data_IF_200897933124
#
_entry.id   IF_200897933124
#
_cell.length_a   1.000
_cell.length_b   1.000
_cell.length_c   1.000
_cell.angle_alpha   90.00
_cell.angle_beta   90.00
_cell.angle_gamma   90.00
#
_symmetry.space_group_name_H-M   'P 1'
#
loop_
_entity.id
_entity.type
_entity.pdbx_description
1 polymer ?
#
# COMPACT_ATOMS: atom_id res chain seq x y z
N UNK A 1 35.22 -21.92 -21.42
CA UNK A 1 35.28 -23.17 -20.11
C UNK A 1 35.36 -22.42 -19.16
N UNK A 2 35.62 -21.21 -18.75
CA UNK A 2 35.46 -20.71 -17.51
C UNK A 2 33.92 -20.47 -17.14
N UNK A 3 32.71 -20.09 -18.06
CA UNK A 3 31.27 -19.98 -17.28
C UNK A 3 30.55 -20.89 -17.07
N UNK A 4 31.10 -22.12 -17.71
CA UNK A 4 30.09 -23.29 -17.28
C UNK A 4 30.49 -23.98 -15.91
N UNK A 5 31.63 -23.89 -15.36
CA UNK A 5 32.00 -24.31 -13.92
C UNK A 5 31.60 -23.03 -12.59
N UNK A 6 31.46 -21.92 -13.27
CA UNK A 6 30.87 -20.81 -12.38
C UNK A 6 29.41 -21.10 -12.28
N UNK A 7 28.63 -21.84 -13.44
CA UNK A 7 27.34 -21.74 -13.48
C UNK A 7 27.11 -23.07 -12.53
N UNK A 8 27.50 -24.49 -12.41
CA UNK A 8 27.72 -25.41 -11.78
C UNK A 8 27.99 -25.15 -10.01
N UNK A 9 28.97 -24.42 -10.47
CA UNK A 9 28.95 -23.86 -8.72
C UNK A 9 28.12 -23.17 -8.13
N UNK A 10 27.50 -22.00 -8.83
CA UNK A 10 26.14 -21.41 -7.95
C UNK A 10 24.78 -22.31 -8.38
N UNK A 11 24.64 -23.41 -8.76
CA UNK A 11 23.34 -24.43 -8.86
C UNK A 11 24.10 -24.97 -7.93
N UNK A 12 24.80 -25.64 -7.03
CA UNK A 12 25.50 -26.87 -6.41
C UNK A 12 25.64 -25.57 -5.21
N UNK A 13 25.75 -24.49 -4.95
CA UNK A 13 25.07 -23.80 -3.49
C UNK A 13 24.11 -23.40 -3.48
N UNK A 14 23.01 -23.36 -4.54
CA UNK A 14 21.50 -23.12 -4.24
C UNK A 14 20.96 -24.33 -4.08
N UNK A 15 21.19 -25.40 -4.67
CA UNK A 15 20.59 -26.54 -4.07
C UNK A 15 21.33 -27.06 -2.44
N UNK A 16 22.48 -27.03 -1.88
CA UNK A 16 22.95 -26.97 -0.86
C UNK A 16 21.61 -25.66 0.22
N UNK A 17 21.66 -24.89 -0.40
CA UNK A 17 20.52 -23.61 0.33
C UNK A 17 19.17 -24.43 0.39
N UNK A 18 18.82 -24.93 -0.43
CA UNK A 18 17.32 -25.67 -1.15
C UNK A 18 17.52 -26.76 0.67
N UNK A 19 18.27 -27.62 0.55
CA UNK A 19 18.61 -28.78 1.27
C UNK A 19 18.31 -28.32 2.48
N UNK A 20 19.10 -26.70 3.02
CA UNK A 20 18.88 -26.75 4.19
C UNK A 20 17.92 -26.22 4.39
N UNK A 21 17.30 -25.44 3.53
CA UNK A 21 15.72 -24.90 3.53
C UNK A 21 14.99 -26.16 3.96
N UNK A 22 15.03 -27.27 3.14
CA UNK A 22 14.45 -28.29 3.69
C UNK A 22 14.69 -29.37 5.05
N UNK A 23 15.50 -29.17 4.80
CA UNK A 23 15.88 -29.94 6.52
C UNK A 23 15.22 -28.94 8.07
N UNK A 24 15.12 -27.80 7.39
CA UNK A 24 14.86 -26.90 7.99
C UNK A 24 13.52 -26.95 8.44
N UNK A 25 12.14 -27.11 7.28
CA UNK A 25 11.15 -27.22 7.45
C UNK A 25 10.80 -28.68 7.60
N UNK A 26 11.48 -29.60 7.25
CA UNK A 26 11.34 -31.15 8.04
C UNK A 26 11.58 -31.31 9.96
N UNK A 27 12.43 -30.63 10.18
CA UNK A 27 12.85 -30.66 11.50
C UNK A 27 10.96 -29.45 12.13
N UNK A 28 10.95 -28.53 11.63
CA UNK A 28 9.17 -27.81 12.22
C UNK A 28 7.98 -28.72 12.02
N UNK A 29 7.94 -30.47 11.56
CA UNK A 29 7.21 -30.58 11.31
C UNK A 29 6.72 -31.81 12.62
N UNK A 30 7.78 -31.95 13.99
CA UNK A 30 7.08 -32.85 14.84
C UNK A 30 7.91 -32.42 16.12
N UNK A 31 6.63 -31.72 16.77
CA UNK A 31 6.87 -31.46 17.73
C UNK A 31 5.49 -30.68 18.71
N UNK A 32 5.47 -31.56 20.08
CA UNK A 32 4.68 -31.93 21.05
C UNK A 32 3.75 -30.55 21.86
N UNK A 33 3.66 -30.53 22.86
CA UNK A 33 2.38 -29.37 23.85
C UNK A 33 3.61 -28.77 24.78
N UNK A 34 4.92 -29.19 24.69
CA UNK A 34 6.03 -28.67 25.69
C UNK A 34 6.35 -27.21 24.59
N UNK A 35 6.14 -27.40 23.35
CA UNK A 35 6.51 -26.51 21.98
C UNK A 35 6.01 -24.83 21.72
N UNK A 36 4.51 -25.24 22.78
CA UNK A 36 3.86 -23.90 22.48
C UNK A 36 4.31 -22.82 23.23
N UNK A 37 5.04 -22.47 24.16
CA UNK A 37 5.63 -21.35 24.23
C UNK A 37 6.82 -21.20 23.87
N UNK A 38 7.15 -21.84 23.49
CA UNK A 38 8.19 -21.44 22.34
C UNK A 38 7.78 -20.92 21.10
N UNK A 39 6.59 -21.64 20.84
CA UNK A 39 6.39 -20.89 19.84
C UNK A 39 5.95 -19.30 19.33
N UNK A 40 5.51 -19.23 20.54
CA UNK A 40 4.53 -18.32 20.48
C UNK A 40 5.70 -16.90 21.41
N UNK A 41 7.23 -17.25 21.96
CA UNK A 41 8.24 -16.58 21.92
C UNK A 41 8.71 -16.17 20.63
N UNK A 42 8.78 -17.20 19.43
CA UNK A 42 9.12 -17.19 18.36
C UNK A 42 8.54 -16.70 17.27
N UNK A 43 7.24 -16.32 17.46
CA UNK A 43 5.93 -15.51 16.35
C UNK A 43 6.38 -14.14 17.19
N UNK A 44 6.62 -13.61 18.49
CA UNK A 44 7.08 -12.75 19.28
C UNK A 44 7.86 -11.64 18.46
N UNK A 45 9.10 -12.80 18.66
CA UNK A 45 10.45 -12.54 17.93
C UNK A 45 9.91 -12.18 16.53
N UNK A 46 9.75 -12.83 15.41
CA UNK A 46 9.52 -12.61 13.83
C UNK A 46 8.82 -11.49 13.86
N UNK A 47 7.01 -11.34 14.94
CA UNK A 47 7.03 -9.98 14.42
C UNK A 47 7.82 -8.60 14.83
N UNK A 48 8.61 -8.75 16.26
CA UNK A 48 9.46 -7.64 16.64
C UNK A 48 10.71 -7.46 15.23
N UNK A 49 10.91 -8.24 14.67
CA UNK A 49 12.21 -8.14 13.42
C UNK A 49 11.28 -7.32 12.21
N UNK A 50 9.84 -7.53 11.83
CA UNK A 50 9.17 -7.21 10.65
C UNK A 50 7.69 -6.96 10.97
N UNK A 51 8.06 -6.06 11.93
CA UNK A 51 6.84 -5.17 12.25
C UNK A 51 5.64 -4.15 11.04
N UNK A 52 4.59 -4.59 11.06
CA UNK A 52 3.53 -3.62 10.40
C UNK A 52 3.65 -2.08 10.62
N UNK A 53 4.35 -1.26 10.08
CA UNK A 53 4.32 0.51 10.70
C UNK A 53 3.30 1.19 10.13
N UNK A 54 1.92 0.84 10.58
CA UNK A 54 0.60 1.68 11.10
C UNK A 54 0.77 3.07 11.75
N UNK A 55 1.38 4.25 10.96
CA UNK A 55 1.36 5.53 11.58
C UNK A 55 -0.09 5.92 12.30
N UNK A 56 -1.13 5.94 11.24
CA UNK A 56 -2.52 6.21 12.56
C UNK A 56 -2.75 5.55 13.22
N UNK A 57 -2.44 4.19 12.97
CA UNK A 57 -3.23 3.67 14.36
C UNK A 57 -2.18 3.49 15.49
N UNK A 58 -0.69 3.70 15.27
CA UNK A 58 0.27 4.11 16.36
C UNK A 58 -0.21 5.40 16.96
N UNK A 59 -0.47 6.17 16.53
CA UNK A 59 -1.35 7.41 16.92
C UNK A 59 -2.57 7.52 17.80
N UNK A 60 -3.41 6.05 17.55
CA UNK A 60 -4.48 6.43 18.14
C UNK A 60 -4.79 6.34 19.48
N UNK A 61 -5.88 6.50 19.74
CA UNK A 61 -5.81 6.08 21.88
C UNK A 61 -6.12 4.58 21.74
N UNK A 62 -5.57 4.08 23.02
CA UNK A 62 -5.58 2.87 23.06
C UNK A 62 -7.17 1.95 23.74
N UNK A 63 -7.82 2.56 23.49
CA UNK A 63 -9.51 2.34 22.91
C UNK A 63 -9.66 2.33 21.32
N UNK A 64 -8.90 2.58 20.64
CA UNK A 64 -9.28 2.55 18.96
C UNK A 64 -8.22 1.32 18.98
N UNK A 65 -7.04 1.37 19.60
CA UNK A 65 -6.38 0.22 19.49
C UNK A 65 -6.83 -1.32 19.80
N UNK A 66 -7.78 -1.04 21.01
CA UNK A 66 -8.25 -2.49 21.60
C UNK A 66 -9.35 -3.17 21.00
N UNK A 67 -10.20 -1.75 20.33
CA UNK A 67 -11.23 -2.16 19.21
C UNK A 67 -11.02 -2.92 18.09
N UNK A 68 -9.47 -2.48 17.55
CA UNK A 68 -9.04 -2.81 16.48
C UNK A 68 -8.52 -3.99 16.04
N UNK A 69 -8.09 -4.30 17.61
CA UNK A 69 -7.58 -5.46 17.81
C UNK A 69 -8.70 -6.58 18.04
N UNK A 70 -9.36 -6.38 18.85
CA UNK A 70 -10.82 -7.26 18.70
C UNK A 70 -11.63 -7.48 17.57
N UNK A 71 -11.68 -6.55 16.87
CA UNK A 71 -12.47 -6.58 15.76
C UNK A 71 -11.23 -7.42 14.59
N UNK A 72 -10.73 -7.42 14.70
CA UNK A 72 -9.79 -8.24 13.62
C UNK A 72 -9.48 -9.78 14.26
N UNK A 73 -9.64 -10.16 15.57
CA UNK A 73 -9.78 -10.83 16.35
C UNK A 73 -10.88 -11.98 15.92
N UNK A 74 -12.25 -10.97 16.05
CA UNK A 74 -13.56 -11.41 15.44
C UNK A 74 -13.52 -11.79 14.56
N UNK A 75 -12.94 -11.47 12.98
CA UNK A 75 -12.92 -11.38 11.81
C UNK A 75 -11.79 -13.14 11.71
N UNK A 76 -10.86 -13.34 12.16
CA UNK A 76 -10.05 -14.40 12.37
C UNK A 76 -10.71 -15.99 12.78
N UNK A 77 -11.55 -15.41 13.16
CA UNK A 77 -11.99 -16.38 14.21
C UNK A 77 -13.59 -16.34 13.90
N UNK A 78 -14.25 -16.04 12.83
CA UNK A 78 -15.58 -16.10 12.98
C UNK A 78 -15.52 -17.64 12.05
N UNK A 79 -14.32 -18.32 11.67
CA UNK A 79 -14.91 -19.40 11.20
C UNK A 79 -14.55 -20.78 11.54
N UNK A 80 -13.61 -20.52 13.00
CA UNK A 80 -12.67 -21.25 13.27
C UNK A 80 -12.19 -20.96 14.79
N UNK A 81 -12.43 -21.85 16.09
CA UNK A 81 -12.45 -21.73 17.41
C UNK A 81 -10.97 -21.17 17.83
N UNK A 82 -9.93 -21.20 16.98
CA UNK A 82 -8.48 -20.80 16.66
C UNK A 82 -7.88 -20.19 15.58
N UNK A 83 -6.73 -19.39 16.18
CA UNK A 83 -6.08 -18.61 15.04
C UNK A 83 -4.64 -19.84 14.56
N UNK A 84 -4.88 -19.74 13.53
CA UNK A 84 -3.81 -20.58 12.74
C UNK A 84 -2.20 -19.45 12.79
N UNK A 85 -1.00 -20.33 12.49
CA UNK A 85 -0.11 -19.66 13.28
C UNK A 85 0.42 -18.25 12.25
N UNK A 86 0.41 -18.16 11.14
CA UNK A 86 0.28 -17.40 10.05
C UNK A 86 -0.55 -16.15 10.74
N UNK A 87 -1.89 -16.77 11.45
CA UNK A 87 -2.76 -15.20 11.60
C UNK A 87 -2.33 -14.38 13.11
N UNK A 88 -1.54 -15.10 13.82
CA UNK A 88 -0.98 -14.73 15.04
C UNK A 88 0.05 -14.33 14.99
N UNK A 89 0.59 -14.40 13.51
CA UNK A 89 2.54 -13.61 13.38
C UNK A 89 1.78 -12.64 13.03
N UNK A 90 0.82 -12.36 12.15
CA UNK A 90 0.14 -11.04 11.43
C UNK A 90 -0.51 -10.05 12.48
N UNK A 91 -0.92 -10.52 13.15
CA UNK A 91 -1.43 -9.78 14.31
C UNK A 91 -0.41 -9.64 15.07
N UNK A 92 0.40 -10.25 15.41
CA UNK A 92 1.53 -9.54 16.61
C UNK A 92 2.59 -8.59 15.18
N UNK A 93 2.62 -8.83 14.27
CA UNK A 93 3.25 -7.90 13.51
C UNK A 93 2.67 -6.62 13.39
N UNK A 94 1.73 -6.34 13.16
CA UNK A 94 0.54 -5.00 13.35
C UNK A 94 0.94 -4.39 14.68
N UNK A 95 0.62 -5.29 15.98
CA UNK A 95 0.65 -4.97 17.43
C UNK A 95 2.30 -4.68 17.54
N UNK A 96 3.65 -5.13 16.93
CA UNK A 96 4.46 -4.63 17.40
C UNK A 96 4.96 -3.41 16.18
N UNK A 97 4.11 -3.32 15.19
CA UNK A 97 4.58 -1.89 14.59
C UNK A 97 3.75 -0.90 15.34
N UNK A 98 2.72 -0.99 15.54
CA UNK A 98 1.68 0.26 16.58
C UNK A 98 2.04 0.43 17.75
N UNK A 99 3.10 -0.37 18.32
CA UNK A 99 3.61 -0.39 19.87
C UNK A 99 1.98 -0.96 21.16
N UNK A 100 1.56 -1.77 20.07
CA UNK A 100 0.39 -1.89 20.90
C UNK A 100 0.93 -3.34 21.99
N UNK A 101 0.91 -3.27 23.20
CA UNK A 101 1.45 -4.24 24.10
C UNK A 101 0.58 -5.84 24.56
N UNK A 102 -0.61 -5.36 24.78
CA UNK A 102 -1.44 -5.89 24.99
C UNK A 102 -0.91 -7.62 24.12
N UNK A 103 -1.61 -8.53 25.66
CA UNK A 103 -1.32 -9.77 24.82
C UNK A 103 -2.63 -10.52 24.00
N UNK A 104 -2.58 -11.82 23.45
CA UNK A 104 -3.55 -12.03 22.84
C UNK A 104 -5.08 -12.42 23.41
N UNK A 105 -4.80 -13.01 24.75
CA UNK A 105 -5.42 -13.63 25.65
C UNK A 105 -6.43 -11.63 25.42
N UNK A 106 -5.69 -10.81 26.32
CA UNK A 106 -6.78 -9.70 26.23
C UNK A 106 -7.12 -8.97 24.69
N UNK A 107 -6.91 -9.66 23.92
CA UNK A 107 -7.78 -8.92 22.38
C UNK A 107 -8.59 -10.35 22.25
N UNK A 108 -8.87 -12.08 23.16
CA UNK A 108 -9.97 -12.10 22.49
C UNK A 108 -10.86 -11.72 23.93
N UNK A 109 -10.10 -11.34 24.93
CA UNK A 109 -11.04 -10.62 25.76
C UNK A 109 -11.64 -9.53 25.10
N UNK A 110 -11.03 -8.63 24.61
CA UNK A 110 -11.69 -7.11 23.93
C UNK A 110 -12.78 -7.69 22.67
N UNK A 111 -12.52 -8.85 21.86
CA UNK A 111 -13.28 -9.75 21.07
C UNK A 111 -14.66 -9.91 21.27
N UNK A 112 -14.71 -10.21 22.49
CA UNK A 112 -16.26 -10.69 23.39
C UNK A 112 -16.84 -9.30 23.44
N UNK A 113 -16.26 -8.16 23.81
CA UNK A 113 -16.92 -7.24 24.45
C UNK A 113 -17.76 -6.36 22.82
N UNK A 114 -16.50 -6.17 22.03
CA UNK A 114 -16.54 -5.97 20.63
C UNK A 114 -18.09 -6.97 20.05
N UNK A 115 -18.32 -7.83 20.34
CA UNK A 115 -18.96 -8.85 19.87
C UNK A 115 -20.77 -7.87 20.27
N UNK A 116 -20.62 -8.27 21.44
CA UNK A 116 -21.89 -7.08 22.64
C UNK A 116 -22.18 -5.83 21.99
N UNK A 117 -20.96 -5.24 21.97
CA UNK A 117 -20.80 -3.69 21.32
C UNK A 117 -22.00 -3.45 20.10
N UNK A 118 -21.35 -4.64 18.96
CA UNK A 118 -22.13 -4.67 17.73
C UNK A 118 -23.97 -5.44 17.98
N UNK A 119 -24.14 -6.18 18.25
CA UNK A 119 -24.86 -6.38 19.17
C UNK A 119 -25.82 -5.24 19.30
N UNK A 120 -25.36 -4.71 20.37
CA UNK A 120 -26.17 -3.94 20.75
C UNK A 120 -26.19 -2.30 19.66
N UNK A 121 -25.56 -2.85 18.61
CA UNK A 121 -25.88 -1.34 17.54
C UNK A 121 -24.79 -0.47 18.06
N UNK A 122 -24.08 -0.67 18.73
CA UNK A 122 -23.46 0.60 19.48
C UNK A 122 -22.13 1.25 18.44
N UNK A 123 -21.99 2.20 18.56
CA UNK A 123 -20.82 2.38 17.56
C UNK A 123 -19.21 2.01 18.02
N UNK A 124 -18.50 1.74 17.32
CA UNK A 124 -17.48 1.18 17.45
C UNK A 124 -16.00 2.15 16.67
N UNK A 125 -14.99 2.48 18.56
CA UNK A 125 -14.42 3.81 18.19
C UNK A 125 -13.42 3.42 17.58
N UNK A 126 -13.26 3.39 15.92
CA UNK A 126 -12.14 3.65 15.00
C UNK A 126 -11.62 4.60 14.36
N UNK A 127 -12.55 5.60 14.33
CA UNK A 127 -11.52 6.93 14.05
C UNK A 127 -11.24 6.42 12.19
N UNK A 128 -10.47 7.02 12.10
CA UNK A 128 -9.52 7.38 10.57
C UNK A 128 -9.02 5.60 10.39
N UNK A 129 -9.07 4.80 11.43
CA UNK A 129 -8.45 3.59 11.05
C UNK A 129 -9.50 2.45 10.12
N UNK A 130 -10.36 3.08 9.63
CA UNK A 130 -11.60 1.74 9.75
C UNK A 130 -10.77 1.43 7.99
N UNK A 131 -10.83 2.12 7.44
CA UNK A 131 -10.01 1.49 6.02
C UNK A 131 -8.94 0.54 6.41
N UNK A 132 -8.44 0.51 6.91
CA UNK A 132 -7.30 0.32 7.55
C UNK A 132 -7.23 -1.30 8.10
N UNK A 133 -8.62 -1.00 8.97
CA UNK A 133 -8.86 -2.46 9.31
C UNK A 133 -9.41 -3.49 8.49
N UNK A 134 -10.02 -2.65 7.42
CA UNK A 134 -10.75 -3.79 6.75
C UNK A 134 -9.46 -4.45 5.64
N UNK A 135 -8.53 -3.68 4.91
CA UNK A 135 -7.55 -3.53 4.46
C UNK A 135 -7.15 -5.53 4.85
N UNK A 136 -6.59 -5.14 6.52
CA UNK A 136 -5.76 -5.88 7.51
C UNK A 136 -6.49 -7.13 8.04
N UNK A 137 -7.89 -6.94 7.71
CA UNK A 137 -9.10 -8.18 7.99
C UNK A 137 -9.20 -8.48 6.41
N UNK A 138 -9.10 -8.64 5.55
CA UNK A 138 -9.00 -8.97 3.98
C UNK A 138 -7.54 -9.92 3.86
N UNK A 139 -6.76 -9.05 4.44
CA UNK A 139 -5.46 -10.11 3.91
C UNK A 139 -5.76 -10.84 5.10
N UNK A 140 -5.62 -11.40 6.47
CA UNK A 140 -6.06 -11.96 7.69
C UNK A 140 -6.37 -12.81 7.16
N UNK A 141 -7.64 -12.52 6.71
CA UNK A 141 -8.92 -13.74 6.80
C UNK A 141 -8.09 -15.01 5.38
N UNK A 142 -7.60 -14.21 4.38
CA UNK A 142 -6.85 -15.28 3.28
C UNK A 142 -5.51 -15.62 3.82
N UNK A 143 -4.83 -15.30 4.72
CA UNK A 143 -3.51 -15.72 5.04
C UNK A 143 -3.01 -17.25 4.82
N UNK A 144 -4.24 -17.87 5.35
CA UNK A 144 -4.34 -19.44 5.56
C UNK A 144 -5.20 -20.23 3.37
N UNK A 145 -4.82 -19.59 3.04
CA UNK A 145 -5.42 -19.42 1.20
C UNK A 145 -6.67 -18.59 1.13
N UNK A 146 -8.05 -19.48 0.70
CA UNK A 146 -9.02 -19.38 0.57
C UNK A 146 -10.02 -19.31 2.15
N UNK A 147 -10.16 -17.57 1.83
CA UNK A 147 -11.10 -17.36 3.30
C UNK A 147 -12.49 -17.88 3.11
N UNK A 148 -12.94 -18.28 4.35
CA UNK A 148 -14.28 -19.12 4.00
C UNK A 148 -15.61 -18.62 4.32
N UNK A 149 -17.06 -18.79 4.18
CA UNK A 149 -17.91 -18.27 3.67
C UNK A 149 -18.25 -17.32 4.76
N UNK A 150 -17.98 -17.93 6.18
CA UNK A 150 -18.12 -17.44 7.62
C UNK A 150 -17.20 -16.04 7.94
N UNK A 151 -15.88 -16.03 7.42
CA UNK A 151 -14.94 -15.05 7.13
C UNK A 151 -15.60 -13.55 5.88
N UNK A 152 -15.67 -14.42 5.31
CA UNK A 152 -16.18 -13.67 4.21
C UNK A 152 -17.68 -12.65 4.86
N UNK A 153 -18.74 -13.46 4.82
CA UNK A 153 -20.14 -12.77 5.61
C UNK A 153 -19.96 -11.62 6.64
N UNK A 154 -19.14 -12.39 7.71
CA UNK A 154 -18.68 -11.51 9.11
C UNK A 154 -17.99 -10.36 8.43
N UNK A 155 -17.16 -10.23 7.62
CA UNK A 155 -16.31 -9.22 6.79
C UNK A 155 -17.55 -8.36 5.86
N UNK A 156 -18.37 -8.70 5.21
CA UNK A 156 -19.60 -8.29 4.37
C UNK A 156 -20.42 -7.37 6.11
N UNK A 157 -21.19 -7.81 6.78
CA UNK A 157 -21.77 -7.43 7.88
C UNK A 157 -21.10 -6.51 8.67
N UNK A 158 -19.63 -6.72 9.03
CA UNK A 158 -19.00 -4.87 9.61
C UNK A 158 -18.48 -4.34 8.34
N UNK A 159 -18.65 -4.57 7.05
CA UNK A 159 -18.46 -3.27 6.53
C UNK A 159 -19.76 -2.48 6.04
N UNK A 160 -20.60 -3.11 6.40
CA UNK A 160 -22.23 -2.44 6.48
C UNK A 160 -22.07 -1.43 7.89
N UNK A 161 -22.04 -2.27 9.19
CA UNK A 161 -21.69 -1.67 10.13
C UNK A 161 -21.07 -0.28 10.31
N UNK A 162 -19.60 -0.46 9.93
CA UNK A 162 -18.83 0.48 9.62
C UNK A 162 -19.01 1.23 8.32
N UNK A 163 -20.44 1.30 7.90
CA UNK A 163 -20.94 2.39 6.78
C UNK A 163 -20.24 2.69 5.59
N UNK A 164 -19.23 1.49 5.10
CA UNK A 164 -18.70 1.63 4.04
C UNK A 164 -19.10 1.41 2.82
N UNK A 165 -18.51 2.12 1.82
CA UNK A 165 -19.63 2.05 0.70
C UNK A 165 -18.70 0.72 -0.04
N UNK A 166 -19.67 0.39 -1.24
CA UNK A 166 -19.30 -0.91 -1.57
C UNK A 166 -18.02 -0.87 -2.43
N UNK A 167 -18.01 0.29 -3.47
CA UNK A 167 -16.88 0.71 -4.57
C UNK A 167 -15.79 0.99 -3.28
N UNK A 168 -15.80 1.07 -2.15
CA UNK A 168 -14.45 1.72 -1.37
C UNK A 168 -14.14 -0.09 -1.10
N UNK A 169 -14.94 -0.72 -0.45
CA UNK A 169 -14.42 -2.54 -0.45
C UNK A 169 -14.40 -3.48 -1.73
N UNK A 170 -14.86 -2.73 -2.72
CA UNK A 170 -14.20 -3.41 -4.03
C UNK A 170 -12.71 -3.22 -3.95
N UNK A 171 -12.07 -1.71 -4.07
CA UNK A 171 -10.59 -1.53 -4.49
C UNK A 171 -10.05 -2.02 -3.23
N UNK A 172 -10.50 -1.88 -1.80
CA UNK A 172 -9.48 -2.55 -1.07
C UNK A 172 -9.48 -4.50 -1.03
N UNK A 173 -10.37 -4.76 -1.55
CA UNK A 173 -10.63 -6.32 -2.30
C UNK A 173 -9.91 -6.65 -3.47
N UNK A 174 -9.45 -5.30 -4.56
CA UNK A 174 -8.21 -5.96 -5.22
C UNK A 174 -6.84 -5.60 -4.59
N UNK A 175 -7.07 -4.36 -3.65
CA UNK A 175 -5.56 -3.79 -3.05
C UNK A 175 -5.01 -5.45 -2.68
N UNK A 176 -5.89 -5.71 -1.32
CA UNK A 176 -5.79 -6.89 -0.82
C UNK A 176 -5.25 -8.10 -1.42
N UNK A 177 -5.63 -8.40 -2.83
CA UNK A 177 -5.48 -9.92 -3.96
C UNK A 177 -3.94 -9.28 -4.49
N UNK A 178 -3.65 -8.04 -4.65
CA UNK A 178 -2.47 -7.32 -5.25
C UNK A 178 -1.39 -7.88 -4.46
N UNK A 179 -1.66 -7.51 -3.16
CA UNK A 179 -0.38 -7.85 -1.89
C UNK A 179 -0.38 -9.16 -1.93
N UNK A 180 -0.98 -9.75 -1.59
CA UNK A 180 -1.86 -11.76 -0.99
C UNK A 180 -0.55 -12.26 -2.34
N UNK A 181 -0.95 -11.75 -3.86
CA UNK A 181 0.01 -12.55 -4.78
C UNK A 181 0.77 -11.76 -5.05
N UNK A 182 1.61 -10.96 -4.55
CA UNK A 182 2.74 -9.75 -4.64
C UNK A 182 2.84 -9.22 -6.40
N UNK A 183 1.54 -9.19 -6.65
CA UNK A 183 1.49 -8.82 -7.92
C UNK A 183 0.97 -7.33 -8.65
N UNK A 184 2.64 -6.54 -8.72
CA UNK A 184 2.40 -5.20 -8.92
C UNK A 184 1.52 -4.52 -10.25
N UNK A 185 1.38 -5.74 -11.46
CA UNK A 185 0.70 -5.54 -12.40
C UNK A 185 -0.85 -5.39 -12.05
N UNK A 186 -1.56 -6.10 -11.26
CA UNK A 186 -2.90 -5.95 -10.61
C UNK A 186 -2.54 -5.38 -9.45
N UNK A 187 -1.82 -4.57 -8.65
CA UNK A 187 -1.77 -3.25 -8.16
C UNK A 187 -1.78 -2.06 -8.90
N UNK A 188 -1.15 -2.04 -10.45
CA UNK A 188 -1.22 -0.69 -10.72
C UNK A 188 -2.67 -0.68 -11.83
N UNK A 189 -3.61 -1.73 -11.54
CA UNK A 189 -4.98 -1.80 -12.75
C UNK A 189 -5.88 -1.20 -11.62
N UNK A 190 -5.68 -0.85 -10.31
CA UNK A 190 -6.63 -0.72 -9.38
C UNK A 190 -7.21 0.82 -9.71
N UNK A 191 -8.41 1.29 -9.67
CA UNK A 191 -9.22 2.50 -9.99
C UNK A 191 -9.81 2.68 -8.80
N UNK A 192 -8.90 3.71 -8.00
CA UNK A 192 -9.40 4.24 -6.99
C UNK A 192 -10.80 5.00 -7.15
N UNK A 193 -12.02 4.65 -6.11
CA UNK A 193 -13.13 5.26 -6.11
C UNK A 193 -12.88 7.08 -5.67
N UNK A 194 -12.45 7.46 -4.72
CA UNK A 194 -11.73 8.72 -4.27
C UNK A 194 -10.25 8.83 -4.25
N UNK A 195 -9.61 9.11 -5.17
CA UNK A 195 -7.97 9.19 -5.00
C UNK A 195 -7.37 9.53 -3.89
N UNK A 196 -8.35 11.12 -3.44
CA UNK A 196 -7.54 11.67 -2.77
C UNK A 196 -7.45 11.23 -1.20
N UNK A 197 -8.47 10.56 -0.86
CA UNK A 197 -8.84 9.93 0.01
C UNK A 197 -8.24 8.74 0.74
N UNK A 198 -7.44 7.78 -0.39
CA UNK A 198 -6.57 6.99 -0.42
C UNK A 198 -5.06 7.29 -0.59
N UNK A 199 -4.56 8.42 -0.10
CA UNK A 199 -3.30 9.15 -0.38
C UNK A 199 -2.44 8.79 0.95
N UNK A 200 -1.29 8.10 0.26
CA UNK A 200 -0.80 7.51 1.96
C UNK A 200 -1.43 7.02 2.66
N UNK A 201 -2.17 6.64 2.65
CA UNK A 201 -2.96 5.39 2.60
C UNK A 201 -2.15 3.84 2.76
N UNK A 202 -2.37 2.90 3.20
CA UNK A 202 -1.71 1.59 3.42
C UNK A 202 -0.17 1.35 2.70
N UNK A 203 0.42 2.52 2.96
CA UNK A 203 2.08 2.51 2.70
C UNK A 203 2.65 1.37 3.21
N UNK A 204 2.41 1.25 4.86
CA UNK A 204 2.59 -0.22 5.42
C UNK A 204 2.59 -1.20 4.70
N UNK A 205 1.33 -1.48 3.53
CA UNK A 205 1.41 -2.90 2.89
C UNK A 205 2.15 -2.89 1.85
N UNK A 206 1.71 -1.58 1.19
CA UNK A 206 2.46 -1.70 -0.30
C UNK A 206 3.75 -1.25 -0.10
N UNK A 207 4.51 -2.70 -1.01
CA UNK A 207 6.47 -1.95 -1.05
C UNK A 207 6.33 -1.00 -1.74
N UNK A 208 7.51 -0.28 -1.04
CA UNK A 208 8.00 1.05 -1.73
C UNK A 208 8.44 0.68 -3.36
N UNK A 209 8.86 -0.12 -3.27
CA UNK A 209 9.09 -0.45 -4.78
C UNK A 209 7.78 0.14 -6.12
N UNK A 210 6.72 -1.13 -5.76
CA UNK A 210 5.57 -0.53 -6.37
C UNK A 210 5.28 0.60 -6.63
N UNK A 211 5.38 1.50 -5.82
CA UNK A 211 4.73 3.09 -5.16
C UNK A 211 5.87 3.62 -6.37
N UNK A 212 7.47 3.58 -6.38
CA UNK A 212 8.35 4.46 -7.33
C UNK A 212 7.81 3.79 -8.61
N UNK A 213 7.96 2.63 -8.89
CA UNK A 213 7.61 1.95 -10.55
C UNK A 213 6.14 2.22 -11.06
N UNK A 214 5.37 2.55 -9.83
CA UNK A 214 3.95 3.23 -10.10
C UNK A 214 3.94 4.70 -10.99
N UNK A 215 5.25 4.94 -10.73
CA UNK A 215 5.16 6.44 -11.46
C UNK A 215 5.73 6.50 -13.17
N UNK A 216 4.97 6.84 -13.61
CA UNK A 216 4.54 7.05 -15.70
C UNK A 216 4.85 8.43 -16.00
N UNK A 217 5.95 8.69 -16.56
CA UNK A 217 6.24 9.47 -17.59
C UNK A 217 4.88 9.31 -18.34
N UNK A 218 4.57 10.80 -18.36
CA UNK A 218 3.30 11.44 -19.78
C UNK A 218 3.93 12.24 -20.38
N UNK A 219 4.84 12.76 -20.64
CA UNK A 219 5.31 13.85 -21.34
C UNK A 219 6.18 14.86 -20.79
N UNK A 220 6.38 15.89 -21.44
CA UNK A 220 6.81 17.43 -20.79
C UNK A 220 6.97 18.22 -21.98
N UNK A 221 6.92 19.56 -21.08
CA UNK A 221 7.40 20.80 -22.07
C UNK A 221 7.87 21.82 -21.74
N UNK A 222 8.51 22.82 -22.28
CA UNK A 222 9.33 23.53 -22.21
C UNK A 222 8.68 25.30 -21.81
N UNK A 223 8.95 25.45 -20.83
CA UNK A 223 7.80 27.03 -20.55
C UNK A 223 9.56 28.32 -20.46
N UNK A 224 8.95 28.66 -21.48
CA UNK A 224 10.13 30.05 -21.41
C UNK A 224 9.29 31.00 -20.40
N UNK A 225 10.53 31.02 -19.55
CA UNK A 225 9.99 32.31 -18.70
C UNK A 225 10.12 33.45 -19.37
N UNK A 226 9.10 34.62 -19.27
CA UNK A 226 9.20 36.24 -19.55
C UNK A 226 10.14 36.62 -19.51
N UNK A 227 11.06 36.93 -20.43
CA UNK A 227 11.73 37.63 -20.40
C UNK A 227 12.24 38.28 -22.37
N UNK A 228 11.14 39.36 -22.53
CA UNK A 228 11.13 40.03 -23.72
C UNK A 228 12.54 39.70 -24.21
N UNK A 229 13.04 39.56 -25.54
CA UNK A 229 13.75 40.26 -26.77
C UNK A 229 14.43 39.39 -27.78
N UNK A 230 13.18 39.39 -28.83
CA UNK A 230 13.72 39.33 -30.51
C UNK A 230 14.18 37.71 -30.38
N UNK A 231 13.74 37.40 -31.52
CA UNK A 231 14.24 35.71 -32.59
C UNK A 231 13.68 34.15 -32.92
N UNK A 232 11.91 34.50 -32.79
CA UNK A 232 11.78 33.31 -33.46
C UNK A 232 11.65 31.63 -32.78
N UNK A 233 10.96 32.02 -31.16
CA UNK A 233 10.64 30.46 -30.57
C UNK A 233 9.12 31.13 -30.35
N UNK A 234 8.28 30.69 -30.78
CA UNK A 234 6.51 30.75 -31.02
C UNK A 234 6.83 29.77 -29.24
N UNK A 235 6.60 30.82 -27.97
CA UNK A 235 6.36 30.98 -26.78
C UNK A 235 5.16 29.92 -26.69
N UNK A 236 5.29 28.34 -25.88
CA UNK A 236 4.36 27.99 -25.64
C UNK A 236 3.22 28.78 -25.28
N UNK A 237 1.76 27.70 -25.45
CA UNK A 237 0.86 28.66 -25.21
C UNK A 237 -0.19 27.71 -24.70
N UNK A 238 -0.17 27.16 -23.30
CA UNK A 238 -0.75 26.35 -21.97
C UNK A 238 -2.31 26.74 -22.41
N UNK A 239 -3.46 25.78 -23.03
CA UNK A 239 -4.76 26.10 -22.90
C UNK A 239 -5.38 26.04 -21.82
N UNK A 240 -4.99 24.47 -20.79
CA UNK A 240 -5.36 24.38 -20.41
C UNK A 240 -4.33 23.19 -19.32
N UNK A 241 -4.26 23.45 -17.75
CA UNK A 241 -3.38 22.18 -16.95
C UNK A 241 -4.14 21.73 -15.78
N UNK A 242 -4.61 20.58 -15.97
CA UNK A 242 -4.58 19.93 -14.10
C UNK A 242 -4.05 20.38 -12.95
N UNK A 243 -4.58 20.78 -12.13
CA UNK A 243 -3.85 21.16 -10.86
C UNK A 243 -2.79 20.11 -10.49
N UNK A 244 -1.76 20.63 -10.22
CA UNK A 244 -0.72 19.49 -9.33
C UNK A 244 -1.37 18.71 -8.01
N UNK A 245 -1.46 17.43 -7.70
CA UNK A 245 -1.92 16.71 -7.26
C UNK A 245 -3.47 16.59 -7.68
N UNK A 246 -3.93 17.19 -8.72
CA UNK A 246 -5.17 16.47 -8.74
C UNK A 246 -5.20 15.23 -9.78
N UNK A 247 -6.09 14.14 -9.96
CA UNK A 247 -6.25 12.91 -10.20
C UNK A 247 -6.88 13.07 -11.49
N UNK A 248 -6.12 12.20 -12.47
CA UNK A 248 -6.65 11.76 -13.68
C UNK A 248 -7.09 10.21 -13.81
N UNK A 249 -7.89 10.19 -14.53
CA UNK A 249 -8.34 8.65 -14.67
C UNK A 249 -7.52 8.49 -16.42
N UNK A 250 -7.30 6.65 -17.02
CA UNK A 250 -6.58 6.82 -17.95
C UNK A 250 -7.46 7.84 -19.45
N UNK A 251 -6.87 8.32 -19.97
CA UNK A 251 -7.16 8.97 -21.16
C UNK A 251 -7.84 10.68 -20.59
N UNK A 252 -6.77 11.05 -19.24
CA UNK A 252 -7.90 12.33 -19.15
C UNK A 252 -6.50 13.25 -19.59
N UNK A 253 -7.44 14.22 -20.35
CA UNK A 253 -5.84 15.01 -20.45
C UNK A 253 -5.00 15.91 -19.28
N UNK A 254 -4.04 15.97 -19.41
CA UNK A 254 -3.37 16.65 -18.02
C UNK A 254 -2.84 18.07 -18.23
N UNK A 255 -2.39 18.19 -19.75
CA UNK A 255 -2.08 19.17 -20.22
C UNK A 255 -2.33 19.67 -21.46
N UNK A 256 -2.89 20.36 -21.67
CA UNK A 256 -3.24 20.68 -23.31
C UNK A 256 -2.61 22.27 -23.69
N UNK A 257 -1.94 22.47 -24.66
CA UNK A 257 -0.66 23.37 -24.78
C UNK A 257 -1.07 23.60 -26.88
N UNK A 258 -0.53 25.07 -27.14
CA UNK A 258 0.01 25.01 -28.75
C UNK A 258 1.38 24.76 -28.60
N UNK A 259 2.07 24.14 -29.85
CA UNK A 259 3.42 24.76 -29.59
C UNK A 259 3.41 24.51 -31.78
N UNK A 260 4.26 25.54 -32.36
CA UNK A 260 4.46 25.46 -33.43
C UNK A 260 3.09 25.82 -34.47
N UNK A 261 2.17 26.34 -33.65
CA UNK A 261 0.90 26.32 -34.32
C UNK A 261 -0.53 24.67 -34.43
N UNK A 262 -0.07 23.85 -33.40
CA UNK A 262 -0.53 23.06 -33.46
C UNK A 262 -0.87 22.40 -32.20
N UNK A 263 -2.23 21.96 -31.66
CA UNK A 263 -2.28 21.62 -30.29
C UNK A 263 -1.93 20.55 -29.96
N UNK A 264 -1.29 20.43 -28.54
CA UNK A 264 -0.88 19.42 -28.29
C UNK A 264 -1.48 18.67 -26.92
N UNK A 265 -1.79 17.26 -26.76
CA UNK A 265 -2.24 16.77 -25.38
C UNK A 265 -1.47 16.20 -24.74
N UNK A 266 -1.53 16.12 -23.58
CA UNK A 266 -0.36 15.25 -22.75
C UNK A 266 -1.56 14.48 -22.13
N UNK A 267 -1.86 12.99 -22.31
CA UNK A 267 -3.11 12.80 -21.49
C UNK A 267 -2.28 11.56 -20.72
N UNK A 268 -3.36 10.79 -19.36
CA UNK A 268 -2.39 10.33 -18.66
C UNK A 268 -3.05 8.91 -19.13
N UNK A 269 -1.66 7.76 -18.94
CA UNK A 269 -1.55 6.41 -19.44
C UNK A 269 -2.38 5.51 -18.69
N UNK A 270 -2.92 5.99 -17.51
CA UNK A 270 -2.97 5.32 -16.62
C UNK A 270 -4.09 6.28 -15.86
N UNK A 271 -4.75 6.01 -14.17
CA UNK A 271 -5.58 6.57 -13.39
C UNK A 271 -4.16 6.56 -12.23
N UNK A 272 -4.31 7.60 -12.00
CA UNK A 272 -3.63 8.16 -10.55
C UNK A 272 -3.39 9.83 -10.04
N UNK A 273 -2.48 9.78 -9.91
CA UNK A 273 -2.35 10.96 -9.06
C UNK A 273 -1.44 12.03 -10.16
N UNK A 274 -1.52 13.48 -10.47
CA UNK A 274 -0.60 14.12 -11.20
C UNK A 274 0.05 15.28 -10.78
N UNK A 275 1.54 15.25 -11.29
CA UNK A 275 3.07 15.79 -10.43
C UNK A 275 3.62 16.08 -11.51
N UNK A 276 4.11 17.39 -11.08
CA UNK A 276 5.08 18.08 -11.99
C UNK A 276 6.19 18.19 -11.55
N UNK A 277 7.66 18.14 -12.30
CA UNK A 277 8.61 18.59 -12.10
C UNK A 277 9.23 19.62 -12.65
N UNK A 278 9.22 20.61 -11.92
CA UNK A 278 9.77 21.77 -13.07
C UNK A 278 11.85 21.57 -12.79
N UNK A 279 12.30 21.54 -13.97
CA UNK A 279 14.07 21.70 -13.96
C UNK A 279 14.13 22.67 -14.26
N UNK A 280 14.75 23.52 -13.30
CA UNK A 280 15.01 25.27 -13.93
C UNK A 280 16.99 24.45 -14.41
N UNK A 281 16.91 25.05 -15.11
CA UNK A 281 18.57 25.19 -16.04
C UNK A 281 19.35 26.36 -15.47
N UNK A 282 20.34 26.53 -14.51
CA UNK A 282 21.29 28.11 -14.30
C UNK A 282 21.28 28.33 -15.42
N UNK A 283 21.36 29.46 -15.16
CA UNK A 283 21.56 31.07 -16.03
C UNK A 283 23.05 30.62 -16.90
N UNK A 284 23.22 30.80 -18.08
CA UNK A 284 24.12 30.66 -18.44
C UNK A 284 25.37 31.72 -18.48
N UNK A 285 26.92 31.28 -18.52
CA UNK A 285 27.91 32.06 -18.12
C UNK A 285 27.48 33.60 -19.29
N UNK A 286 27.10 33.39 -20.11
CA UNK A 286 26.62 34.68 -21.23
C UNK A 286 25.88 35.38 -20.47
N UNK A 287 25.29 35.23 -19.40
CA UNK A 287 23.82 36.13 -18.90
C UNK A 287 22.58 35.55 -19.65
N UNK A 288 22.06 34.44 -20.29
CA UNK A 288 21.54 34.40 -21.28
C UNK A 288 20.45 33.40 -20.21
N UNK A 289 18.84 33.35 -20.11
CA UNK A 289 18.16 32.70 -18.89
C UNK A 289 18.03 31.10 -20.26
N UNK A 290 17.86 30.04 -19.49
CA UNK A 290 17.89 28.92 -20.20
C UNK A 290 16.41 27.95 -19.72
N UNK A 291 16.24 27.60 -21.05
CA UNK A 291 14.44 27.25 -21.08
C UNK A 291 14.14 26.70 -19.54
N UNK A 292 12.82 26.47 -19.12
CA UNK A 292 12.44 25.67 -17.82
C UNK A 292 11.67 24.56 -18.62
N UNK A 293 12.43 23.58 -18.37
CA UNK A 293 11.39 22.23 -19.06
C UNK A 293 10.46 21.44 -17.67
N UNK A 294 9.43 21.59 -17.96
CA UNK A 294 8.09 21.13 -17.05
C UNK A 294 7.74 19.21 -17.29
N UNK A 295 8.34 18.23 -16.54
CA UNK A 295 7.96 17.02 -16.92
C UNK A 295 6.72 17.04 -16.25
N UNK A 296 5.89 15.75 -16.88
CA UNK A 296 4.53 15.62 -16.31
C UNK A 296 4.44 13.97 -16.18
N UNK A 297 4.29 13.82 -14.90
CA UNK A 297 3.67 12.50 -14.51
C UNK A 297 2.91 12.30 -13.83
N UNK A 298 2.58 10.72 -14.03
CA UNK A 298 0.94 10.18 -13.37
C UNK A 298 1.77 8.93 -12.22
N UNK A 299 1.49 9.42 -10.96
CA UNK A 299 1.68 8.56 -9.90
C UNK A 299 0.40 7.65 -9.44
N UNK A 300 1.29 6.60 -8.51
CA UNK A 300 -0.03 6.15 -7.92
C UNK A 300 -0.64 6.95 -6.94
N UNK A 301 -2.31 6.47 -6.66
CA UNK A 301 -3.25 7.20 -5.88
C UNK A 301 -2.67 7.20 -4.72
N UNK A 302 -1.86 6.12 -4.58
CA UNK A 302 -1.51 5.83 -2.72
C UNK A 302 -0.11 6.57 -2.59
N UNK A 303 0.42 7.08 -3.23
CA UNK A 303 2.14 7.98 -3.33
C UNK A 303 1.53 9.39 -2.13
N UNK A 304 2.31 8.91 -1.29
CA UNK A 304 2.26 10.49 -0.59
C UNK A 304 2.92 11.66 -1.14
N UNK A 305 2.36 12.92 -1.17
CA UNK A 305 3.39 14.17 -1.33
C UNK A 305 4.79 13.74 -1.90
N UNK A 306 5.06 14.11 -3.00
CA UNK A 306 6.77 14.55 -2.66
C UNK A 306 7.12 15.77 -1.96
N UNK A 307 7.30 15.32 -0.71
CA UNK A 307 8.27 16.57 0.47
C UNK A 307 9.15 16.64 -0.61
N UNK A 308 9.42 18.54 -1.36
CA UNK A 308 10.87 18.38 -0.87
C UNK A 308 11.57 17.71 -0.63
N UNK A 309 12.46 17.06 -0.24
CA UNK A 309 13.46 16.88 0.54
C UNK A 309 13.72 18.10 1.45
N UNK A 310 13.95 18.02 3.11
CA UNK A 310 14.34 18.67 3.97
C UNK A 310 15.50 18.45 4.46
#
# INVERSE_FOLDING_TARGET
MNSLIHLEKELLSLSKQLESISKGLEYYRDFSVGDRETRYDHIKMLARKYPIKNVKLRAAHESTKKAYFGLLTLLSTAAQQDHTEDQRLFLQRIAAGVGYTLDFEEWMKARKIIEEELGNGNRIPLEENTYSLLLDGLLLINLTGTATMEAWRMLAELSIVLNIEQRDLEMLAQLARSIIHQNEEEFNSIKATDPLKWRGMFTHHIPAVWMKNGRVYCGGYEEMGRNVYHFMNTPLKIISKMQEKSFANKGDVIVKYIENGKEINILAPKAGSVSYLKEVKNRRPDGSWKKESTKVFIKSCFDEPDTPNT
#
